data_IF_860608955285
#
_entry.id   IF_860608955285
#
_cell.length_a   1.000
_cell.length_b   1.000
_cell.length_c   1.000
_cell.angle_alpha   90.00
_cell.angle_beta   90.00
_cell.angle_gamma   90.00
#
_symmetry.space_group_name_H-M   'P 1'
#
loop_
_entity.id
_entity.type
_entity.pdbx_description
1 polymer ?
#
# COMPACT_ATOMS: atom_id res chain seq x y z
N UNK A 1 -3.25 -7.39 8.52
CA UNK A 1 -3.04 -6.92 7.55
C UNK A 1 -4.44 -6.54 6.85
N UNK A 2 -4.46 -5.38 6.83
CA UNK A 2 -5.99 -4.13 6.65
C UNK A 2 -7.73 -5.57 6.19
N UNK A 3 -7.22 -6.61 5.56
CA UNK A 3 -8.66 -7.61 5.28
C UNK A 3 -8.62 -8.44 6.73
N UNK A 4 -7.90 -8.42 7.70
CA UNK A 4 -8.05 -8.33 9.04
C UNK A 4 -8.71 -7.97 9.81
N UNK A 5 -8.78 -6.41 9.88
CA UNK A 5 -9.44 -5.44 10.55
C UNK A 5 -10.98 -5.68 10.61
N UNK A 6 -11.13 -5.81 12.15
CA UNK A 6 -12.57 -5.99 12.35
C UNK A 6 -13.64 -5.09 11.42
N UNK A 7 -12.93 -4.37 11.21
CA UNK A 7 -13.69 -3.11 10.68
C UNK A 7 -15.05 -3.84 9.73
N UNK A 8 -15.96 -3.43 9.80
CA UNK A 8 -17.30 -3.97 8.93
C UNK A 8 -17.35 -2.62 8.12
N UNK A 9 -16.53 -3.15 6.74
CA UNK A 9 -16.86 -2.12 5.37
C UNK A 9 -16.63 -3.25 4.16
N UNK A 10 -17.45 -2.81 3.63
CA UNK A 10 -18.43 -3.83 2.09
C UNK A 10 -17.43 -4.65 1.14
N UNK A 11 -16.28 -3.23 1.20
CA UNK A 11 -15.09 -3.65 0.19
C UNK A 11 -14.16 -4.79 1.01
N UNK A 12 -14.01 -5.08 2.38
CA UNK A 12 -13.71 -6.06 2.87
C UNK A 12 -14.05 -7.12 2.89
N UNK A 13 -15.77 -7.58 2.85
CA UNK A 13 -16.73 -8.28 2.81
C UNK A 13 -16.77 -9.18 1.46
N UNK A 14 -16.44 -8.28 0.25
CA UNK A 14 -16.43 -8.58 -0.99
C UNK A 14 -15.07 -9.27 -0.93
N UNK A 15 -13.87 -8.85 -0.73
CA UNK A 15 -12.47 -9.40 -0.91
C UNK A 15 -12.76 -10.51 0.06
N UNK A 16 -12.74 -11.01 1.06
CA UNK A 16 -13.47 -12.16 1.76
C UNK A 16 -14.29 -13.07 1.09
N UNK A 17 -15.28 -12.96 0.59
CA UNK A 17 -16.32 -13.35 -0.05
C UNK A 17 -15.52 -14.28 -1.43
N UNK A 18 -14.57 -13.35 -2.16
CA UNK A 18 -13.63 -13.97 -3.23
C UNK A 18 -12.51 -14.56 -3.46
N UNK A 19 -12.18 -14.38 -1.82
CA UNK A 19 -11.01 -15.44 -1.29
C UNK A 19 -11.38 -16.99 -1.16
N UNK A 20 -12.65 -16.67 -0.34
CA UNK A 20 -13.29 -17.90 -0.13
C UNK A 20 -13.69 -18.89 -0.99
N UNK A 21 -13.88 -17.68 -2.31
CA UNK A 21 -14.50 -18.55 -3.62
C UNK A 21 -13.46 -19.42 -3.94
N UNK A 22 -12.42 -18.62 -4.17
CA UNK A 22 -10.76 -18.73 -4.79
C UNK A 22 -10.45 -20.28 -4.12
N UNK A 23 -10.43 -20.39 -2.79
CA UNK A 23 -10.07 -21.36 -1.92
C UNK A 23 -10.60 -22.56 -1.88
N UNK A 24 -12.17 -22.49 -2.50
CA UNK A 24 -12.96 -23.34 -2.78
C UNK A 24 -13.41 -23.87 -4.09
N UNK A 25 -12.94 -23.37 -4.77
CA UNK A 25 -12.56 -23.97 -6.45
C UNK A 25 -11.96 -24.93 -6.96
N UNK A 26 -11.28 -25.61 -6.14
CA UNK A 26 -10.12 -26.85 -6.29
C UNK A 26 -9.01 -26.23 -7.44
N UNK A 27 -8.55 -25.26 -7.46
CA UNK A 27 -8.02 -24.36 -8.83
C UNK A 27 -6.70 -24.10 -8.02
N UNK A 28 -5.46 -24.53 -8.20
CA UNK A 28 -4.56 -24.20 -7.34
C UNK A 28 -4.38 -22.55 -7.28
N UNK A 29 -4.07 -21.93 -6.25
CA UNK A 29 -3.88 -20.82 -6.26
C UNK A 29 -2.49 -19.97 -6.00
N UNK A 30 -1.87 -18.64 -5.94
CA UNK A 30 -1.17 -18.04 -4.97
C UNK A 30 -2.12 -16.60 -4.72
N UNK A 31 -2.04 -16.24 -3.63
CA UNK A 31 -2.88 -15.08 -2.88
C UNK A 31 -1.43 -13.85 -2.20
N UNK A 32 -1.61 -12.86 -3.02
CA UNK A 32 -1.17 -11.75 -2.07
C UNK A 32 -1.58 -10.67 -1.60
N UNK A 33 -1.06 -10.50 -0.73
CA UNK A 33 -1.49 -9.26 0.00
C UNK A 33 -0.68 -7.81 0.16
N UNK A 34 -0.27 -7.15 -0.97
CA UNK A 34 0.31 -6.35 -0.96
C UNK A 34 -0.03 -5.10 0.22
N UNK A 35 1.21 -4.57 0.69
CA UNK A 35 0.70 -2.85 1.41
C UNK A 35 0.84 -2.30 0.47
N UNK A 36 1.21 -0.71 0.97
CA UNK A 36 1.48 0.43 0.32
C UNK A 36 1.97 0.45 -0.92
N UNK A 37 1.82 0.90 -1.88
CA UNK A 37 2.24 0.74 -3.15
C UNK A 37 2.91 2.16 -3.27
N UNK A 38 4.32 2.08 -3.52
CA UNK A 38 4.69 3.84 -3.58
C UNK A 38 4.69 4.48 -4.79
N UNK A 39 3.74 3.85 -5.74
CA UNK A 39 3.44 4.89 -6.50
C UNK A 39 1.79 5.32 -6.33
N UNK A 40 1.44 5.43 -5.32
CA UNK A 40 0.76 5.62 -5.19
C UNK A 40 0.60 7.67 -4.37
N UNK A 41 2.00 7.94 -4.02
CA UNK A 41 2.69 8.89 -3.94
C UNK A 41 2.77 9.93 -4.98
N UNK A 42 3.11 9.49 -5.99
CA UNK A 42 2.97 10.75 -6.99
C UNK A 42 1.46 10.14 -7.38
N UNK A 43 0.59 9.23 -7.81
CA UNK A 43 -0.89 9.59 -8.40
C UNK A 43 -1.84 10.25 -7.67
N UNK A 44 -1.32 10.24 -5.95
CA UNK A 44 -2.98 11.01 -5.28
C UNK A 44 -2.14 12.32 -4.58
N UNK A 45 -0.68 12.41 -4.42
CA UNK A 45 -0.24 14.07 -3.71
C UNK A 45 0.40 14.61 -4.81
N UNK A 46 0.28 14.52 -5.73
CA UNK A 46 1.20 15.76 -6.52
C UNK A 46 -0.23 17.29 -7.19
N UNK A 47 0.23 17.85 -7.02
CA UNK A 47 -0.42 19.25 -7.71
C UNK A 47 0.65 19.84 -8.14
N UNK A 48 0.60 19.93 -9.66
CA UNK A 48 1.96 20.73 -10.21
C UNK A 48 3.25 20.51 -9.49
N UNK A 49 3.67 21.65 -8.98
CA UNK A 49 4.93 21.51 -8.24
C UNK A 49 4.96 21.27 -6.65
N UNK A 50 4.08 20.63 -6.19
CA UNK A 50 3.27 20.76 -4.70
C UNK A 50 3.07 19.70 -4.32
N UNK A 51 3.75 18.93 -3.56
CA UNK A 51 2.85 17.56 -3.00
C UNK A 51 2.33 17.74 -1.65
N UNK A 52 0.92 17.13 -1.96
CA UNK A 52 0.28 17.43 -1.19
C UNK A 52 -0.55 16.63 -0.01
N UNK A 53 0.09 16.18 1.28
CA UNK A 53 -0.44 15.36 1.83
C UNK A 53 -1.60 15.71 2.83
N UNK A 54 -2.50 14.62 2.79
CA UNK A 54 -3.50 14.77 3.69
C UNK A 54 -3.53 13.84 4.74
N UNK A 55 -3.49 14.29 6.75
CA UNK A 55 -3.30 14.05 7.58
C UNK A 55 -2.16 13.67 7.86
N UNK A 56 -2.09 13.02 9.34
CA UNK A 56 -0.38 13.24 9.91
C UNK A 56 -0.63 11.18 10.93
N UNK A 57 0.41 10.77 10.21
CA UNK A 57 0.52 9.65 11.31
C UNK A 57 2.01 9.71 11.44
N UNK A 58 2.52 8.61 12.47
CA UNK A 58 3.30 8.17 13.08
C UNK A 58 3.67 6.70 13.01
N UNK A 59 1.83 5.97 13.00
CA UNK A 59 2.38 4.60 12.55
C UNK A 59 2.61 3.77 11.31
N UNK A 60 4.09 3.41 11.80
CA UNK A 60 4.70 2.65 10.27
C UNK A 60 3.72 1.78 9.61
N UNK A 61 3.87 1.28 8.56
CA UNK A 61 3.50 0.91 8.01
C UNK A 61 4.86 0.56 6.43
N UNK A 62 4.55 -0.62 5.62
CA UNK A 62 5.56 -0.91 4.40
C UNK A 62 4.71 -0.31 3.34
N UNK A 63 6.20 -0.23 2.43
CA UNK A 63 5.75 0.40 1.07
C UNK A 63 6.50 -0.15 0.52
N UNK A 64 6.13 -0.88 -0.88
CA UNK A 64 6.56 -1.59 -2.10
C UNK A 64 6.84 -1.00 -3.22
N UNK A 65 7.38 -1.58 -4.40
CA UNK A 65 7.24 -0.90 -5.94
C UNK A 65 6.14 -1.87 -6.71
N UNK A 66 5.56 -1.19 -7.34
CA UNK A 66 4.64 -2.59 -8.78
C UNK A 66 6.06 -2.98 -8.98
N UNK A 67 6.94 -2.68 -9.87
CA UNK A 67 8.21 -3.73 -9.72
C UNK A 67 8.84 -4.47 -9.05
N UNK A 68 9.28 -4.33 -7.78
CA UNK A 68 9.25 -5.35 -6.86
C UNK A 68 8.25 -6.70 -6.55
N UNK A 69 7.18 -5.92 -6.40
CA UNK A 69 6.33 -6.68 -6.61
C UNK A 69 5.86 -7.20 -7.69
N UNK A 70 5.69 -7.28 -9.22
CA UNK A 70 5.93 -8.10 -10.22
C UNK A 70 7.16 -9.27 -10.17
N UNK A 71 7.82 -8.63 -9.47
CA UNK A 71 9.60 -9.59 -9.32
C UNK A 71 8.93 -11.10 -8.41
N UNK A 72 8.46 -10.87 -7.23
CA UNK A 72 7.57 -11.72 -6.55
C UNK A 72 6.59 -12.31 -7.08
N UNK A 73 5.77 -11.88 -7.87
CA UNK A 73 4.65 -12.51 -8.60
C UNK A 73 5.23 -13.75 -9.26
N UNK A 74 6.14 -12.77 -10.69
CA UNK A 74 7.15 -13.80 -11.40
C UNK A 74 7.72 -14.93 -10.80
N UNK A 75 8.45 -14.64 -9.72
CA UNK A 75 8.81 -15.90 -8.82
C UNK A 75 7.84 -17.42 -8.59
N UNK A 76 6.90 -16.61 -7.89
CA UNK A 76 6.02 -17.45 -7.75
C UNK A 76 5.53 -18.40 -8.53
N UNK A 77 5.10 -18.21 -10.14
CA UNK A 77 5.03 -19.10 -11.01
C UNK A 77 6.17 -20.10 -11.56
N UNK A 78 7.49 -19.80 -10.85
CA UNK A 78 9.04 -20.42 -10.83
C UNK A 78 8.87 -21.53 -9.60
N UNK A 79 7.81 -20.99 -8.69
CA UNK A 79 8.10 -21.75 -7.68
C UNK A 79 6.70 -23.25 -7.23
N UNK A 80 6.80 -24.16 -7.29
CA UNK A 80 5.44 -25.27 -7.10
C UNK A 80 4.96 -25.10 -5.82
N UNK A 81 6.15 -24.88 -4.70
CA UNK A 81 5.71 -24.79 -3.45
C UNK A 81 5.07 -23.55 -3.20
N UNK A 82 4.49 -22.48 -4.13
CA UNK A 82 3.68 -21.59 -4.13
C UNK A 82 1.86 -21.66 -3.95
N UNK A 83 1.74 -22.85 -4.78
CA UNK A 83 0.48 -23.50 -5.38
C UNK A 83 0.63 -23.61 -3.69
N UNK A 84 -0.97 -23.06 -3.75
CA UNK A 84 -2.14 -22.81 -2.45
C UNK A 84 -1.71 -21.88 -1.45
N UNK A 85 -0.82 -20.86 -1.91
CA UNK A 85 0.31 -20.31 -0.89
C UNK A 85 -0.88 -18.98 -0.83
N UNK A 86 -0.76 -18.14 0.03
CA UNK A 86 -0.94 -16.85 0.77
C UNK A 86 0.40 -15.99 1.22
N UNK A 87 0.80 -15.08 0.80
CA UNK A 87 1.82 -14.33 0.94
C UNK A 87 1.72 -12.65 1.13
N UNK A 88 2.04 -12.26 2.35
CA UNK A 88 2.09 -11.06 2.64
C UNK A 88 3.40 -10.19 2.36
N UNK A 89 2.97 -9.10 1.15
CA UNK A 89 3.78 -8.93 0.57
C UNK A 89 4.20 -7.14 1.36
N UNK A 90 5.22 -7.21 2.10
CA UNK A 90 6.08 -5.72 2.52
C UNK A 90 7.07 -5.41 1.73
N UNK A 91 7.43 -4.34 1.94
CA UNK A 91 8.68 -3.36 1.03
C UNK A 91 9.82 -3.36 1.88
N UNK A 92 11.04 -2.72 1.86
CA UNK A 92 12.53 -3.20 2.76
C UNK A 92 12.13 -2.77 3.92
N UNK A 93 11.41 -1.52 4.10
CA UNK A 93 11.40 -0.91 5.49
C UNK A 93 10.21 -0.39 5.78
N UNK A 94 9.95 -0.04 7.41
CA UNK A 94 8.84 0.05 7.71
C UNK A 94 8.85 1.68 7.84
N UNK A 95 8.29 2.61 7.46
CA UNK A 95 8.28 3.67 7.09
C UNK A 95 6.85 4.44 7.36
N UNK A 96 6.55 5.19 8.41
CA UNK A 96 5.25 6.11 8.23
C UNK A 96 4.69 6.88 7.41
N UNK A 97 3.92 6.79 7.46
CA UNK A 97 3.05 8.00 5.95
C UNK A 97 3.54 9.09 5.70
N UNK A 98 3.57 9.99 6.65
CA UNK A 98 4.11 11.15 6.68
C UNK A 98 5.92 11.30 6.43
N UNK A 99 6.68 10.19 7.21
CA UNK A 99 7.68 10.02 6.50
C UNK A 99 8.22 9.77 5.04
N UNK A 100 7.29 8.69 4.62
CA UNK A 100 7.06 8.41 3.38
C UNK A 100 7.14 9.59 2.34
N UNK A 101 6.15 10.32 2.43
CA UNK A 101 5.64 11.29 1.78
C UNK A 101 7.11 12.35 2.25
N UNK A 102 7.32 12.70 3.34
CA UNK A 102 8.74 13.58 3.16
C UNK A 102 9.80 13.12 2.57
N UNK A 103 10.30 11.91 2.42
CA UNK A 103 11.39 11.49 1.92
C UNK A 103 10.82 11.28 0.26
N UNK A 104 9.67 11.34 -0.37
CA UNK A 104 9.29 11.32 -1.22
C UNK A 104 9.92 12.53 -2.09
N UNK A 105 8.85 13.73 -1.37
CA UNK A 105 8.95 14.91 -2.07
C UNK A 105 10.38 15.52 -1.48
N UNK A 106 10.97 15.38 -0.73
CA UNK A 106 12.57 15.79 -1.19
C UNK A 106 13.25 15.39 -1.79
N UNK A 107 13.08 13.67 -2.42
CA UNK A 107 14.22 13.34 -3.34
C UNK A 107 13.74 13.62 -4.88
N UNK A 108 11.73 14.29 -5.16
CA UNK A 108 11.88 15.04 -5.93
C UNK A 108 11.70 16.37 -6.64
N UNK A 109 12.38 17.06 -5.31
CA UNK A 109 12.66 18.34 -5.66
C UNK A 109 11.07 19.52 -5.40
N UNK A 110 10.03 18.59 -4.74
CA UNK A 110 8.74 19.52 -4.60
C UNK A 110 8.41 20.02 -2.70
N UNK A 111 7.95 21.46 -3.59
CA UNK A 111 7.26 21.84 -2.15
C UNK A 111 6.76 20.63 -1.54
N UNK A 112 6.47 20.41 -0.01
CA UNK A 112 5.24 19.95 0.41
C UNK A 112 4.33 20.94 1.04
N UNK A 113 3.18 20.48 1.27
CA UNK A 113 2.25 21.17 1.93
C UNK A 113 1.23 19.96 2.16
N UNK A 114 1.07 20.03 3.96
CA UNK A 114 -0.11 19.47 4.97
C UNK A 114 -1.26 19.80 4.95
N UNK A 115 -2.08 19.28 4.29
CA UNK A 115 -3.64 19.71 4.78
C UNK A 115 -3.73 18.66 5.79
N UNK A 116 -4.87 19.42 6.93
CA UNK A 116 -5.69 18.61 7.73
C UNK A 116 -6.58 17.63 7.08
N UNK A 117 -6.74 16.20 7.99
CA UNK A 117 -7.79 15.19 7.35
C UNK A 117 -8.88 15.83 7.51
N UNK A 118 -9.45 16.76 8.19
CA UNK A 118 -10.58 17.78 8.36
C UNK A 118 -11.49 18.05 6.45
N UNK A 119 -10.24 18.75 5.75
CA UNK A 119 -10.95 19.17 4.89
C UNK A 119 -11.20 17.85 4.22
N UNK A 120 -10.93 17.25 3.52
CA UNK A 120 -11.32 15.85 3.25
C UNK A 120 -12.75 15.46 3.60
N UNK A 121 -12.98 15.72 5.05
CA UNK A 121 -14.09 15.12 5.50
C UNK A 121 -14.92 16.91 5.22
N UNK A 122 -14.80 17.48 4.99
CA UNK A 122 -16.02 18.45 4.61
C UNK A 122 -16.39 18.18 2.92
N UNK A 123 -14.90 17.99 2.55
CA UNK A 123 -15.65 17.45 0.77
C UNK A 123 -15.84 16.48 0.76
N UNK A 124 -16.02 15.72 1.54
CA UNK A 124 -16.89 14.04 1.60
C UNK A 124 -18.10 14.33 1.29
N UNK A 125 -18.97 15.91 2.29
CA UNK A 125 -20.12 15.94 2.29
C UNK A 125 -20.50 16.02 1.02
N UNK A 126 -20.13 16.38 0.20
CA UNK A 126 -20.96 17.13 -1.17
C UNK A 126 -19.90 16.06 -1.98
N UNK A 127 -18.97 15.13 -1.55
CA UNK A 127 -18.39 13.94 -3.03
C UNK A 127 -18.69 12.68 -2.29
N UNK A 128 -19.34 12.08 -3.10
CA UNK A 128 -18.95 9.98 -2.56
C UNK A 128 -17.58 9.62 -2.59
N UNK A 129 -16.67 10.12 -3.93
CA UNK A 129 -15.41 9.77 -3.90
C UNK A 129 -14.41 10.64 -2.58
N UNK A 130 -14.62 11.84 -2.04
CA UNK A 130 -13.83 12.15 -1.03
C UNK A 130 -14.23 11.40 -0.01
N UNK A 131 -15.29 11.34 0.48
CA UNK A 131 -15.85 10.18 1.33
C UNK A 131 -14.86 8.76 1.21
N UNK A 132 -15.41 8.28 0.21
CA UNK A 132 -14.71 6.95 0.15
C UNK A 132 -13.15 7.49 0.41
N UNK A 133 -12.46 8.27 -0.20
CA UNK A 133 -10.84 8.20 0.06
C UNK A 133 -10.63 8.89 1.56
N UNK A 134 -11.27 9.60 2.68
CA UNK A 134 -11.35 10.05 3.34
C UNK A 134 -11.55 8.71 4.75
N UNK A 135 -12.15 7.93 3.81
CA UNK A 135 -12.42 6.45 4.80
C UNK A 135 -11.30 5.75 4.80
N UNK A 136 -11.01 5.53 3.45
CA UNK A 136 -9.57 5.18 3.29
C UNK A 136 -8.24 5.50 3.88
N UNK A 137 -7.62 6.88 3.88
CA UNK A 137 -6.58 7.66 4.45
C UNK A 137 -6.79 7.47 5.62
N UNK A 138 -8.20 7.16 7.02
CA UNK A 138 -8.30 7.25 8.35
C UNK A 138 -7.86 5.60 8.38
N UNK A 139 -8.00 5.03 7.25
CA UNK A 139 -7.78 3.27 7.88
C UNK A 139 -6.20 3.31 7.29
N UNK A 140 -5.37 3.72 6.93
CA UNK A 140 -4.18 3.79 6.37
C UNK A 140 -3.03 4.38 7.27
N UNK A 141 -3.63 5.60 7.92
CA UNK A 141 -3.13 6.33 9.39
C UNK A 141 -3.32 5.62 9.87
N UNK A 142 -3.88 5.32 10.63
CA UNK A 142 -4.75 4.58 11.87
C UNK A 142 -3.91 3.50 12.16
N UNK A 143 -3.82 2.07 11.19
CA UNK A 143 -3.48 1.23 11.03
C UNK A 143 -1.72 0.80 11.22
N UNK A 144 -1.31 0.38 12.44
CA UNK A 144 0.15 0.05 12.31
C UNK A 144 0.58 -1.67 11.64
N UNK A 145 1.54 -1.95 10.83
CA UNK A 145 1.24 -3.15 10.23
C UNK A 145 2.82 -3.81 10.85
N UNK A 146 2.62 -4.94 11.33
CA UNK A 146 3.75 -5.85 11.81
C UNK A 146 4.55 -6.60 10.99
N UNK A 147 5.68 -6.93 10.88
CA UNK A 147 6.53 -7.43 10.29
C UNK A 147 5.55 -9.15 10.20
N UNK A 148 4.73 -9.50 8.72
CA UNK A 148 4.65 -10.68 8.33
C UNK A 148 5.06 -11.20 6.73
N UNK A 149 6.06 -10.80 6.15
CA UNK A 149 6.82 -10.86 4.60
C UNK A 149 7.61 -11.75 4.93
N UNK A 150 8.22 -11.95 5.92
CA UNK A 150 9.34 -12.90 6.25
C UNK A 150 9.06 -14.15 5.05
N UNK A 151 8.64 -15.18 5.40
CA UNK A 151 8.05 -16.43 3.80
C UNK A 151 8.32 -15.82 2.85
N UNK A 152 7.61 -14.59 2.70
CA UNK A 152 7.65 -14.13 1.13
C UNK A 152 8.79 -13.76 1.17
N UNK A 153 9.55 -13.09 1.75
CA UNK A 153 11.18 -12.87 1.42
C UNK A 153 11.77 -13.94 1.11
N UNK A 154 11.83 -15.06 1.96
CA UNK A 154 12.32 -16.11 1.79
C UNK A 154 12.35 -16.96 0.83
N UNK A 155 10.86 -17.23 0.02
CA UNK A 155 10.48 -18.00 -0.96
C UNK A 155 10.46 -17.18 -2.28
N UNK A 156 10.22 -16.01 -2.30
CA UNK A 156 9.85 -14.63 -3.30
C UNK A 156 11.00 -13.93 -3.87
N UNK A 157 11.77 -13.42 -2.60
CA UNK A 157 12.96 -12.66 -2.19
C UNK A 157 12.13 -11.22 -1.91
N UNK A 158 13.10 -10.59 -1.29
CA UNK A 158 13.40 -9.21 -0.37
C UNK A 158 13.21 -8.47 -1.44
N UNK A 159 12.26 -7.56 -1.56
CA UNK A 159 12.49 -5.76 -2.18
C UNK A 159 13.51 -5.39 -1.56
N UNK A 160 14.35 -4.38 -2.42
CA UNK A 160 15.02 -3.46 -2.25
C UNK A 160 15.03 -2.13 -2.78
N UNK A 161 13.92 -1.87 -3.47
CA UNK A 161 13.45 -0.26 -3.74
C UNK A 161 13.00 0.41 -2.92
N UNK A 162 13.58 1.69 -2.11
CA UNK A 162 13.69 2.69 -1.21
C UNK A 162 12.94 3.66 -2.11
N UNK A 163 12.31 4.52 -0.99
CA UNK A 163 11.56 5.53 -1.59
C UNK A 163 12.20 6.90 -2.48
N UNK A 164 13.29 6.87 -1.92
CA UNK A 164 14.21 7.54 -2.55
C UNK A 164 14.52 6.92 -4.37
N UNK A 165 14.96 5.83 -3.94
CA UNK A 165 15.51 5.40 -5.15
C UNK A 165 14.21 5.13 -6.37
N UNK A 166 13.35 5.15 -5.79
CA UNK A 166 11.93 5.05 -6.60
C UNK A 166 11.22 6.74 -6.86
N UNK A 167 11.74 7.41 -6.14
CA UNK A 167 11.39 9.08 -6.20
C UNK A 167 12.35 9.13 -7.60
N UNK A 168 13.61 9.20 -7.61
CA UNK A 168 14.50 9.01 -8.32
C UNK A 168 13.86 9.13 -10.24
N UNK A 169 13.22 7.64 -9.97
CA UNK A 169 13.01 6.86 -11.33
C UNK A 169 11.44 7.51 -11.94
N UNK A 170 11.00 8.26 -11.19
CA UNK A 170 9.49 9.45 -11.65
C UNK A 170 9.93 10.37 -12.01
N UNK A 171 11.58 11.13 -11.86
CA UNK A 171 11.89 11.99 -12.74
C UNK A 171 12.96 12.55 -13.29
N UNK A 172 13.29 11.20 -14.02
CA UNK A 172 13.80 10.96 -15.39
C UNK A 172 12.68 10.86 -16.69
#
# INVERSE_FOLDING_TARGET
>A
MIHDSPSRWWVLDVWRSAIARIKGSGIPYTIFYPTNFMETLPQRHMLGRTFVMTGWSRKRNWWITGSDFGRQVARSFALPEAANREYAVQGPEPVSYSEAARRFALAVEKRRLTLPLFFVHVAGIVSPSMRFNGRIMRTVLRYPETLRAEETWRDLGRPSTTIEEFARTITT
#
